data_IF_943416714325
#
_entry.id   IF_943416714325
#
_cell.length_a   1.000
_cell.length_b   1.000
_cell.length_c   1.000
_cell.angle_alpha   90.00
_cell.angle_beta   90.00
_cell.angle_gamma   90.00
#
_symmetry.space_group_name_H-M   'P 1'
#
loop_
_entity.id
_entity.type
_entity.pdbx_description
1 polymer ?
#
# COMPACT_ATOMS: atom_id res chain seq x y z
N UNK A 1 26.93 4.83 -1.90
CA UNK A 1 26.78 4.99 -3.25
C UNK A 1 26.05 5.62 -3.87
N UNK A 2 25.97 5.71 -5.43
CA UNK A 2 25.10 6.41 -6.64
C UNK A 2 23.98 5.13 -6.82
N UNK A 3 22.92 5.12 -6.62
CA UNK A 3 21.58 4.97 -6.77
C UNK A 3 20.59 5.19 -7.99
N UNK A 4 20.18 4.53 -9.15
CA UNK A 4 19.03 4.50 -9.82
C UNK A 4 17.81 4.37 -9.37
N UNK A 5 16.44 5.15 -8.57
CA UNK A 5 15.55 3.70 -8.65
C UNK A 5 14.90 4.59 -10.31
N UNK A 6 14.20 3.16 -10.41
CA UNK A 6 13.43 3.49 -12.07
C UNK A 6 12.18 2.84 -11.55
N UNK A 7 11.22 4.00 -12.10
CA UNK A 7 9.86 3.47 -11.67
C UNK A 7 8.72 4.97 -11.66
N UNK A 8 7.06 4.90 -10.97
CA UNK A 8 7.02 6.39 -11.41
C UNK A 8 7.38 6.90 -9.63
N UNK A 9 7.53 8.37 -10.34
CA UNK A 9 7.39 9.45 -9.09
C UNK A 9 7.22 10.63 -9.41
N UNK A 10 6.72 11.77 -8.97
CA UNK A 10 6.55 13.03 -9.41
C UNK A 10 6.58 13.16 -10.49
N UNK A 11 5.68 13.64 -11.76
CA UNK A 11 4.83 14.01 -11.47
C UNK A 11 3.06 13.18 -11.49
N UNK A 12 3.39 11.85 -11.26
CA UNK A 12 2.58 10.38 -11.28
C UNK A 12 2.06 10.69 -10.01
N UNK A 13 1.15 10.67 -9.84
CA UNK A 13 0.18 10.52 -8.45
C UNK A 13 0.09 8.31 -8.02
N UNK A 14 -0.35 8.63 -6.42
CA UNK A 14 -0.51 7.15 -6.82
C UNK A 14 0.74 6.04 -5.51
N UNK A 15 0.03 5.44 -4.96
CA UNK A 15 1.01 4.28 -4.24
C UNK A 15 2.62 4.12 -4.57
N UNK A 16 2.39 3.68 -5.62
CA UNK A 16 4.07 3.23 -5.84
C UNK A 16 4.90 4.29 -6.72
N UNK A 17 4.17 5.73 -6.93
CA UNK A 17 4.99 6.99 -7.17
C UNK A 17 5.66 7.10 -5.40
N UNK A 18 4.61 7.58 -4.47
CA UNK A 18 5.17 7.85 -3.16
C UNK A 18 5.99 7.15 -2.34
N UNK A 19 6.23 5.51 -2.54
CA UNK A 19 6.88 4.77 -2.17
C UNK A 19 8.25 4.82 -2.44
N UNK A 20 8.32 4.88 -3.79
CA UNK A 20 9.99 5.39 -4.61
C UNK A 20 10.47 6.53 -4.01
N UNK A 21 9.61 7.73 -4.03
CA UNK A 21 10.13 8.87 -3.36
C UNK A 21 10.47 8.94 -1.93
N UNK A 22 9.78 7.62 -0.90
CA UNK A 22 10.05 7.40 0.22
C UNK A 22 11.16 6.87 0.22
N UNK A 23 11.25 5.46 -0.34
CA UNK A 23 12.57 4.55 -0.65
C UNK A 23 13.63 5.46 -0.83
N UNK A 24 13.94 6.69 -1.97
CA UNK A 24 14.65 7.55 -2.38
C UNK A 24 15.20 8.53 -1.12
N UNK A 25 14.75 9.16 -0.11
CA UNK A 25 14.72 10.03 1.19
C UNK A 25 15.44 8.48 1.81
N UNK A 26 14.87 7.51 2.27
CA UNK A 26 15.59 6.15 2.98
C UNK A 26 17.36 6.10 2.22
N UNK A 27 17.38 5.76 1.45
CA UNK A 27 18.63 5.51 0.88
C UNK A 27 19.66 7.14 0.97
N UNK A 28 18.77 8.00 0.74
CA UNK A 28 19.73 9.48 1.28
C UNK A 28 19.92 9.38 2.92
N UNK A 29 18.92 9.35 3.56
CA UNK A 29 19.04 8.55 4.84
C UNK A 29 20.10 8.16 5.55
N UNK A 30 20.74 7.21 4.45
CA UNK A 30 21.36 6.27 4.91
C UNK A 30 23.01 6.16 3.91
N UNK A 31 23.10 8.22 3.23
CA UNK A 31 24.16 8.44 2.86
C UNK A 31 24.53 7.74 1.28
N UNK A 32 23.08 7.72 0.85
CA UNK A 32 23.50 7.62 -0.93
C UNK A 32 23.42 8.93 -1.62
N UNK A 33 23.63 8.82 -3.04
CA UNK A 33 23.10 9.35 -3.67
C UNK A 33 21.99 8.97 -4.49
N UNK A 34 20.78 9.63 -4.92
CA UNK A 34 19.98 8.64 -5.58
C UNK A 34 19.66 10.04 -6.38
N UNK A 35 19.01 8.95 -7.69
CA UNK A 35 18.22 9.67 -8.97
C UNK A 35 16.76 9.04 -8.96
N UNK A 36 15.90 9.55 -9.20
CA UNK A 36 14.77 8.88 -9.73
C UNK A 36 14.24 9.05 -11.24
N UNK A 37 14.20 8.13 -11.81
CA UNK A 37 14.26 8.31 -13.54
C UNK A 37 12.74 7.69 -13.91
N UNK A 38 11.63 8.28 -14.45
CA UNK A 38 10.36 8.15 -13.96
C UNK A 38 10.23 8.56 -15.59
N UNK A 39 8.57 8.45 -15.72
CA UNK A 39 8.07 8.35 -17.37
C UNK A 39 7.50 9.67 -17.56
N UNK A 40 7.71 10.03 -18.79
CA UNK A 40 7.74 11.09 -19.91
C UNK A 40 5.85 10.41 -20.39
N UNK A 41 5.73 8.94 -20.45
CA UNK A 41 4.32 8.52 -20.67
C UNK A 41 4.09 7.20 -20.07
N UNK A 42 3.81 7.08 -18.41
CA UNK A 42 3.68 6.17 -17.97
C UNK A 42 2.69 4.76 -18.71
N UNK A 43 1.65 5.03 -19.38
CA UNK A 43 0.82 4.32 -20.23
C UNK A 43 -0.27 4.78 -20.63
N UNK A 44 -0.81 4.57 -21.77
CA UNK A 44 -2.01 5.20 -22.47
C UNK A 44 -2.92 5.59 -21.84
N UNK A 45 -3.18 7.01 -21.77
CA UNK A 45 -4.68 7.21 -21.55
C UNK A 45 -5.89 6.05 -21.19
N UNK A 46 -5.94 5.29 -22.40
CA UNK A 46 -7.07 4.49 -22.09
C UNK A 46 -7.23 2.92 -21.47
N UNK A 47 -6.00 2.85 -20.69
CA UNK A 47 -5.95 2.03 -20.11
C UNK A 47 -5.73 2.77 -18.38
N UNK A 48 -5.97 3.98 -17.96
CA UNK A 48 -6.12 4.14 -16.87
C UNK A 48 -7.54 4.72 -16.46
N UNK A 49 -7.50 3.76 -15.50
CA UNK A 49 -9.34 3.96 -14.64
C UNK A 49 -9.86 5.49 -14.06
N UNK A 50 -8.76 5.74 -14.19
CA UNK A 50 -8.78 7.04 -13.36
C UNK A 50 -9.10 8.76 -14.16
N UNK A 51 -9.44 9.85 -13.30
CA UNK A 51 -9.79 11.06 -13.77
C UNK A 51 -8.49 11.56 -14.17
N UNK A 52 -7.49 11.48 -14.24
CA UNK A 52 -5.92 11.97 -13.92
C UNK A 52 -4.90 11.14 -13.22
N UNK A 53 -3.82 10.99 -13.97
CA UNK A 53 -2.52 10.19 -13.77
C UNK A 53 -1.53 11.33 -12.52
N UNK A 54 -1.99 12.25 -12.76
CA UNK A 54 -0.97 13.47 -11.90
C UNK A 54 -1.39 13.92 -10.60
N UNK A 55 -0.38 14.08 -9.62
CA UNK A 55 -0.12 14.77 -8.80
C UNK A 55 -0.55 16.40 -9.03
N UNK A 56 -1.60 17.07 -7.91
CA UNK A 56 -1.27 18.16 -7.88
C UNK A 56 -0.10 18.93 -6.77
N UNK A 57 0.17 20.34 -7.47
CA UNK A 57 1.31 20.69 -6.25
C UNK A 57 2.82 20.65 -7.21
N UNK A 58 3.44 21.25 -5.92
CA UNK A 58 5.50 21.69 -6.94
C UNK A 58 5.82 20.22 -6.61
N UNK A 59 7.24 20.14 -7.65
CA UNK A 59 7.80 18.61 -7.54
C UNK A 59 8.63 18.62 -6.00
N UNK A 60 8.31 17.73 -5.64
CA UNK A 60 9.77 17.48 -4.12
C UNK A 60 11.07 18.50 -4.94
N UNK A 61 11.67 19.25 -3.85
CA UNK A 61 12.48 19.74 -3.77
C UNK A 61 13.85 19.32 -3.76
N UNK A 62 13.66 18.00 -2.74
CA UNK A 62 14.97 17.30 -1.80
C UNK A 62 15.06 15.76 -2.44
N UNK A 63 14.45 15.98 -4.01
CA UNK A 63 14.27 14.34 -4.84
C UNK A 63 14.95 14.94 -5.91
N UNK A 64 15.71 14.52 -6.59
CA UNK A 64 16.44 14.44 -8.63
C UNK A 64 15.52 13.10 -8.81
N UNK A 65 14.55 14.26 -9.68
CA UNK A 65 13.62 13.64 -10.61
C UNK A 65 14.40 13.31 -12.38
N UNK A 66 14.31 12.56 -12.65
CA UNK A 66 14.06 12.84 -13.93
C UNK A 66 13.09 12.56 -15.08
N UNK A 67 12.57 12.99 -15.50
CA UNK A 67 11.23 12.75 -16.09
C UNK A 67 12.11 12.31 -17.63
N UNK A 68 12.24 11.00 -18.30
CA UNK A 68 12.54 10.67 -19.66
C UNK A 68 12.18 9.68 -20.08
N UNK A 69 11.20 8.70 -19.17
CA UNK A 69 10.89 7.10 -19.84
C UNK A 69 9.57 7.01 -20.45
N UNK A 70 9.72 6.74 -21.54
CA UNK A 70 8.43 6.41 -22.71
C UNK A 70 8.05 4.79 -22.87
N UNK A 71 7.40 4.78 -21.78
CA UNK A 71 6.98 3.23 -21.82
C UNK A 71 7.18 2.25 -22.94
N UNK A 72 6.05 2.89 -24.12
CA UNK A 72 5.84 1.97 -25.57
C UNK A 72 6.69 2.96 -26.52
N UNK A 73 7.67 2.98 -26.21
CA UNK A 73 8.54 3.60 -27.58
C UNK A 73 9.90 3.14 -27.10
N UNK A 74 10.83 2.06 -27.91
CA UNK A 74 11.71 1.40 -27.73
C UNK A 74 13.04 2.00 -28.13
N UNK A 75 12.63 3.13 -29.16
CA UNK A 75 14.01 4.28 -29.57
C UNK A 75 14.76 4.96 -27.98
N UNK A 76 13.19 5.28 -27.27
CA UNK A 76 13.19 6.01 -25.99
C UNK A 76 14.33 5.36 -25.11
N UNK A 77 14.04 3.73 -25.23
CA UNK A 77 14.48 3.24 -24.25
C UNK A 77 16.29 3.10 -24.16
N UNK A 78 16.33 2.95 -25.52
CA UNK A 78 17.87 2.91 -25.62
C UNK A 78 18.60 4.30 -25.41
N UNK A 79 17.94 5.16 -25.79
CA UNK A 79 18.53 6.87 -25.46
C UNK A 79 18.42 6.86 -23.58
N UNK A 80 17.53 6.82 -22.95
CA UNK A 80 17.22 6.61 -21.34
C UNK A 80 18.65 5.62 -21.03
N UNK A 81 18.59 4.31 -21.93
CA UNK A 81 19.86 3.10 -20.89
C UNK A 81 20.66 4.25 -21.21
N UNK A 82 21.27 4.73 -22.12
CA UNK A 82 22.56 5.62 -22.41
C UNK A 82 22.32 6.13 -21.91
N UNK A 83 22.12 7.68 -21.38
CA UNK A 83 21.80 8.60 -20.29
C UNK A 83 21.94 7.74 -19.02
N UNK A 84 21.48 6.88 -18.44
CA UNK A 84 21.37 6.31 -17.25
C UNK A 84 23.10 5.63 -16.52
N UNK A 85 23.64 5.02 -17.95
CA UNK A 85 24.36 4.53 -18.35
C UNK A 85 25.87 5.17 -17.47
N UNK A 86 25.94 6.75 -18.62
CA UNK A 86 26.68 7.81 -18.37
C UNK A 86 27.00 8.45 -17.03
N UNK A 87 26.32 7.80 -15.97
CA UNK A 87 26.18 8.25 -14.94
C UNK A 87 26.34 7.71 -13.93
N UNK A 88 27.31 6.54 -14.23
CA UNK A 88 27.75 5.07 -12.96
C UNK A 88 27.37 4.80 -12.42
N UNK A 89 26.01 4.59 -12.10
CA UNK A 89 25.33 4.36 -11.12
C UNK A 89 25.76 2.71 -10.61
N UNK A 90 25.92 2.49 -8.88
CA UNK A 90 26.45 1.46 -8.75
C UNK A 90 25.33 0.02 -8.30
N UNK A 91 23.81 0.75 -8.52
CA UNK A 91 22.82 -0.40 -8.18
C UNK A 91 21.36 0.72 -8.91
N UNK A 92 20.70 -0.23 -9.56
CA UNK A 92 19.69 0.13 -10.25
C UNK A 92 18.51 -0.91 -9.74
N UNK A 93 17.35 0.37 -8.73
CA UNK A 93 16.09 -0.02 -8.46
C UNK A 93 14.83 0.00 -9.23
N UNK A 94 14.45 -1.48 -10.29
CA UNK A 94 13.56 -0.99 -10.87
C UNK A 94 12.22 -1.67 -9.85
N UNK A 95 11.31 -0.18 -9.87
CA UNK A 95 9.86 -0.85 -8.80
C UNK A 95 9.07 -1.56 -9.97
N UNK A 96 8.78 -2.79 -10.01
CA UNK A 96 7.71 -3.69 -10.48
C UNK A 96 6.32 -3.90 -10.11
N UNK A 97 5.33 -3.18 -10.45
CA UNK A 97 4.24 -3.81 -10.56
C UNK A 97 3.12 -4.34 -11.43
N UNK A 98 3.69 -4.26 -12.55
CA UNK A 98 2.46 -4.77 -13.60
C UNK A 98 3.18 -5.27 -14.78
N UNK A 99 2.75 -5.91 -15.34
CA UNK A 99 3.28 -6.66 -16.63
C UNK A 99 3.39 -6.12 -18.00
N UNK A 100 3.03 -5.19 -18.02
CA UNK A 100 3.17 -4.26 -19.32
C UNK A 100 4.04 -3.40 -19.20
N UNK A 101 5.31 -3.03 -18.09
CA UNK A 101 6.16 -2.54 -17.96
C UNK A 101 7.31 -3.46 -18.48
N UNK A 102 7.11 -5.06 -18.60
CA UNK A 102 8.43 -5.89 -18.31
C UNK A 102 9.17 -5.57 -19.56
N UNK A 103 8.77 -5.45 -21.06
CA UNK A 103 9.31 -5.32 -22.44
C UNK A 103 10.52 -3.50 -21.84
N UNK A 104 9.26 -2.72 -21.29
CA UNK A 104 10.56 -1.18 -21.39
C UNK A 104 11.68 -1.67 -20.38
N UNK A 105 11.42 -2.26 -19.08
CA UNK A 105 12.31 -2.60 -17.98
C UNK A 105 13.21 -3.52 -18.42
N UNK A 106 13.14 -4.63 -19.02
CA UNK A 106 13.97 -5.23 -19.57
C UNK A 106 14.65 -5.07 -20.38
N UNK A 107 14.66 -4.10 -21.58
CA UNK A 107 15.31 -3.02 -22.78
C UNK A 107 16.20 -2.12 -22.12
N UNK A 108 15.86 -1.44 -20.57
CA UNK A 108 16.69 -0.63 -20.05
C UNK A 108 17.88 -1.76 -19.58
N UNK A 109 17.65 -2.40 -18.30
CA UNK A 109 18.65 -3.50 -17.85
C UNK A 109 19.26 -4.52 -18.67
N UNK A 110 19.25 -4.44 -19.58
CA UNK A 110 20.21 -5.43 -20.79
C UNK A 110 21.71 -4.42 -21.45
N UNK A 111 20.79 -3.15 -21.15
CA UNK A 111 22.17 -1.97 -21.30
C UNK A 111 22.88 -1.48 -20.15
N UNK A 112 22.30 -1.54 -19.29
CA UNK A 112 23.05 -1.33 -17.98
C UNK A 112 24.11 -2.30 -17.48
N UNK A 113 24.98 -2.82 -18.29
CA UNK A 113 25.69 -3.72 -17.96
C UNK A 113 26.90 -3.85 -16.92
N UNK A 114 27.17 -2.52 -16.55
CA UNK A 114 27.87 -2.17 -15.26
C UNK A 114 27.13 -1.57 -13.88
N UNK A 115 26.16 -1.56 -14.31
CA UNK A 115 25.10 -1.29 -12.80
C UNK A 115 24.21 -2.71 -12.27
N UNK A 116 24.24 -2.94 -10.91
CA UNK A 116 23.66 -4.09 -10.23
C UNK A 116 22.50 -3.06 -10.78
N UNK A 117 21.65 -4.76 -11.23
CA UNK A 117 19.87 -4.24 -11.91
C UNK A 117 19.21 -5.33 -10.32
N UNK A 118 18.29 -4.71 -9.40
CA UNK A 118 17.49 -5.25 -9.06
C UNK A 118 16.17 -5.01 -9.25
N UNK A 119 15.15 -5.74 -9.31
CA UNK A 119 13.62 -5.54 -9.20
C UNK A 119 13.27 -5.60 -7.26
N UNK A 120 12.28 -4.26 -7.23
CA UNK A 120 11.75 -4.36 -6.77
C UNK A 120 10.35 -4.69 -6.83
N UNK A 121 9.57 -5.81 -6.41
CA UNK A 121 8.30 -5.96 -7.10
C UNK A 121 7.75 -5.86 -6.11
N UNK A 122 6.30 -5.30 -6.32
CA UNK A 122 5.20 -5.06 -5.60
C UNK A 122 4.33 -6.05 -6.01
N UNK A 123 4.08 -6.18 -7.50
CA UNK A 123 3.27 -7.54 -7.44
C UNK A 123 3.93 -8.17 -9.09
N UNK A 124 3.77 -9.25 -9.41
CA UNK A 124 4.19 -10.07 -10.13
C UNK A 124 2.98 -10.59 -11.63
N UNK A 125 2.39 -11.05 -10.72
CA UNK A 125 1.12 -11.14 -12.05
C UNK A 125 -0.04 -10.44 -11.59
N UNK A 126 -0.82 -10.06 -13.17
CA UNK A 126 -2.11 -9.28 -13.28
C UNK A 126 -3.48 -10.67 -12.05
N UNK A 127 -4.28 -9.75 -11.62
CA UNK A 127 -5.58 -10.60 -11.45
C UNK A 127 -5.93 -11.49 -12.46
N UNK A 128 -5.99 -11.01 -13.79
CA UNK A 128 -6.09 -11.24 -14.53
C UNK A 128 -5.88 -12.11 -15.62
N UNK A 129 -5.38 -13.15 -15.99
CA UNK A 129 -4.64 -14.20 -16.63
C UNK A 129 -4.59 -14.02 -18.15
N UNK A 130 -4.22 -13.17 -19.18
CA UNK A 130 -3.55 -12.94 -20.39
C UNK A 130 -2.26 -13.90 -20.70
N UNK A 131 -2.40 -14.65 -21.91
CA UNK A 131 -1.09 -15.41 -22.35
C UNK A 131 0.04 -14.13 -22.51
N UNK A 132 -0.27 -13.04 -22.79
CA UNK A 132 0.80 -12.34 -22.74
C UNK A 132 1.38 -11.76 -21.20
N UNK A 133 0.50 -11.81 -20.41
CA UNK A 133 1.17 -11.51 -18.82
C UNK A 133 1.63 -13.02 -18.35
N UNK A 134 1.81 -13.97 -18.75
CA UNK A 134 2.67 -14.76 -18.94
C UNK A 134 4.73 -14.84 -19.41
N UNK A 135 4.20 -14.01 -20.65
CA UNK A 135 5.68 -13.88 -21.35
C UNK A 135 6.42 -12.53 -20.80
N UNK A 136 5.75 -11.56 -20.68
CA UNK A 136 6.48 -10.15 -20.35
C UNK A 136 7.19 -10.35 -18.91
N UNK A 137 6.42 -11.44 -18.03
CA UNK A 137 7.00 -11.12 -16.93
C UNK A 137 8.59 -12.03 -16.59
N UNK A 138 8.68 -13.06 -17.62
CA UNK A 138 9.51 -14.02 -17.82
C UNK A 138 10.92 -13.36 -18.55
N UNK A 139 10.35 -12.56 -19.22
CA UNK A 139 11.48 -11.49 -20.03
C UNK A 139 12.10 -10.72 -19.45
N UNK A 140 11.35 -9.88 -18.54
CA UNK A 140 12.10 -9.09 -17.31
C UNK A 140 12.75 -10.01 -15.74
N UNK A 141 12.38 -10.85 -15.87
CA UNK A 141 13.00 -11.85 -14.45
C UNK A 141 14.37 -12.61 -15.16
N UNK A 142 14.33 -12.74 -16.14
CA UNK A 142 15.91 -12.50 -17.09
C UNK A 142 17.11 -11.29 -17.23
N UNK A 143 16.55 -10.30 -17.05
CA UNK A 143 17.22 -9.22 -17.24
C UNK A 143 17.67 -8.79 -15.66
N UNK A 144 17.07 -9.17 -14.75
CA UNK A 144 17.31 -8.70 -12.83
C UNK A 144 18.85 -9.70 -12.41
N UNK A 145 19.29 -8.93 -11.68
CA UNK A 145 20.26 -9.33 -10.97
C UNK A 145 19.97 -10.30 -9.98
N UNK A 146 18.84 -9.72 -8.67
CA UNK A 146 18.37 -9.90 -8.06
C UNK A 146 16.66 -9.31 -7.89
N UNK A 147 16.22 -10.05 -6.86
CA UNK A 147 14.68 -9.75 -6.87
C UNK A 147 14.61 -9.27 -4.52
N UNK A 148 14.19 -8.11 -4.69
CA UNK A 148 13.19 -7.80 -3.74
C UNK A 148 11.59 -7.78 -3.71
N UNK A 149 10.91 -9.13 -2.80
CA UNK A 149 9.61 -9.08 -2.79
C UNK A 149 9.24 -8.45 -1.76
N UNK A 150 7.77 -7.90 -2.02
CA UNK A 150 6.83 -6.77 -0.84
C UNK A 150 5.95 -8.31 0.32
N UNK A 151 6.03 -8.80 -0.56
CA UNK A 151 5.09 -10.04 0.19
C UNK A 151 5.83 -11.81 -0.18
N UNK A 152 5.27 -12.55 1.12
CA UNK A 152 6.09 -14.12 0.69
C UNK A 152 5.34 -14.21 -0.97
N UNK A 153 4.12 -14.12 -1.19
CA UNK A 153 3.27 -14.56 -2.45
C UNK A 153 4.11 -14.08 -3.64
N UNK A 154 4.15 -13.19 -3.53
CA UNK A 154 4.80 -12.36 -4.69
C UNK A 154 6.34 -12.96 -4.95
N UNK A 155 6.71 -13.36 -3.77
CA UNK A 155 8.49 -13.90 -3.65
C UNK A 155 8.29 -15.55 -4.16
N UNK A 156 7.19 -15.78 -4.40
CA UNK A 156 7.01 -17.36 -4.62
C UNK A 156 6.49 -17.38 -6.32
N UNK A 157 6.04 -16.39 -6.30
CA UNK A 157 5.95 -15.95 -8.00
C UNK A 157 6.96 -16.07 -9.00
N UNK A 158 7.69 -14.78 -8.51
CA UNK A 158 9.41 -14.61 -9.19
C UNK A 158 9.72 -15.74 -8.92
N UNK A 159 10.44 -16.65 -7.70
CA UNK A 159 10.88 -18.13 -7.47
C UNK A 159 10.01 -19.01 -9.23
N UNK A 160 9.25 -19.08 -8.97
CA UNK A 160 8.57 -19.99 -10.24
C UNK A 160 9.12 -19.33 -11.45
N UNK A 161 9.23 -18.30 -11.75
CA UNK A 161 9.91 -17.32 -12.98
C UNK A 161 10.98 -17.51 -13.31
N UNK A 162 12.04 -17.27 -12.23
CA UNK A 162 13.03 -17.36 -11.90
C UNK A 162 13.69 -18.57 -12.34
N UNK A 163 14.50 -19.63 -13.38
CA UNK A 163 15.05 -20.43 -13.86
C UNK A 163 16.39 -20.39 -13.24
N UNK A 164 16.81 -19.23 -12.90
CA UNK A 164 18.36 -19.15 -12.90
C UNK A 164 18.72 -19.04 -11.45
N UNK A 165 18.06 -19.14 -10.52
CA UNK A 165 17.85 -19.16 -9.14
C UNK A 165 19.00 -18.07 -8.24
N UNK A 166 18.50 -17.03 -9.25
CA UNK A 166 19.10 -15.56 -8.53
C UNK A 166 18.98 -15.33 -7.23
N UNK A 167 19.23 -14.12 -6.42
CA UNK A 167 19.63 -14.18 -5.52
C UNK A 167 18.14 -13.29 -4.97
N UNK A 168 17.37 -13.79 -3.93
CA UNK A 168 16.04 -13.35 -3.98
C UNK A 168 15.66 -12.86 -2.40
N UNK A 169 15.30 -12.46 -1.91
CA UNK A 169 14.85 -11.39 -0.31
C UNK A 169 13.50 -11.37 -0.73
N UNK A 170 12.89 -11.27 1.12
CA UNK A 170 11.27 -10.99 0.80
C UNK A 170 11.57 -9.86 2.02
N UNK A 171 11.02 -8.66 1.47
CA UNK A 171 10.93 -7.77 2.77
C UNK A 171 9.24 -6.84 3.02
N UNK A 172 8.76 -6.65 4.57
CA UNK A 172 7.41 -7.42 4.36
C UNK A 172 7.35 -5.11 3.88
N UNK A 173 6.06 -5.06 3.29
CA UNK A 173 6.08 -3.87 2.98
C UNK A 173 6.00 -2.74 4.16
N UNK A 174 6.87 -1.66 3.76
CA UNK A 174 7.52 -0.66 4.66
C UNK A 174 6.25 0.30 5.34
N UNK A 175 6.00 1.12 6.72
CA UNK A 175 5.02 1.31 6.88
C UNK A 175 4.94 2.74 5.99
N UNK A 176 4.08 3.32 6.28
CA UNK A 176 3.19 4.96 5.12
C UNK A 176 3.42 5.85 6.40
N UNK A 177 4.70 6.67 6.21
CA UNK A 177 4.85 7.47 7.73
C UNK A 177 4.82 9.01 7.15
N UNK A 178 4.38 8.86 5.81
CA UNK A 178 4.00 10.46 4.92
C UNK A 178 3.07 10.98 5.12
N UNK A 179 1.95 10.46 5.65
CA UNK A 179 0.70 11.09 6.53
C UNK A 179 0.32 12.03 7.30
N UNK A 180 1.99 12.37 8.37
CA UNK A 180 1.59 12.88 9.26
C UNK A 180 2.12 12.40 10.64
N UNK A 181 2.36 13.36 11.56
CA UNK A 181 2.14 12.49 13.34
C UNK A 181 1.30 11.84 13.33
N UNK A 182 1.97 11.13 14.64
CA UNK A 182 0.39 10.55 15.92
C UNK A 182 0.33 12.12 16.54
N UNK A 183 -0.90 12.53 16.36
CA UNK A 183 -1.58 13.33 17.37
C UNK A 183 -2.46 12.86 18.52
N UNK A 184 -2.75 13.81 18.91
CA UNK A 184 -3.86 13.90 20.48
C UNK A 184 -4.95 12.86 19.88
N UNK A 185 -5.79 12.30 20.29
CA UNK A 185 -7.30 11.89 19.76
C UNK A 185 -8.14 13.13 19.47
N UNK A 186 -8.22 13.66 20.94
CA UNK A 186 -9.18 14.74 20.75
C UNK A 186 -8.87 15.68 19.89
N UNK A 187 -7.49 16.32 19.36
CA UNK A 187 -7.52 17.18 18.35
C UNK A 187 -8.17 16.53 16.75
N UNK A 188 -7.55 15.13 16.54
CA UNK A 188 -8.11 15.00 15.42
C UNK A 188 -9.77 14.64 15.63
N UNK A 189 -10.13 14.43 16.55
CA UNK A 189 -11.76 14.91 16.87
C UNK A 189 -12.29 15.97 16.19
N UNK A 190 -11.64 16.29 17.21
CA UNK A 190 -12.20 18.37 16.56
C UNK A 190 -12.52 18.42 15.27
N UNK A 191 -10.75 18.35 14.59
CA UNK A 191 -10.63 18.14 13.10
C UNK A 191 -11.60 17.87 12.55
N UNK A 192 -11.66 16.70 12.56
CA UNK A 192 -13.62 15.30 12.18
C UNK A 192 -15.03 16.33 12.36
N UNK A 193 -14.90 16.93 13.20
CA UNK A 193 -16.08 18.09 13.88
C UNK A 193 -17.04 16.30 14.66
N UNK A 194 -15.88 15.39 14.52
CA UNK A 194 -16.38 14.13 15.65
C UNK A 194 -17.08 14.83 17.12
N UNK A 195 -17.86 14.23 17.82
CA UNK A 195 -18.36 14.29 19.19
C UNK A 195 -17.39 12.79 20.12
N UNK A 196 -16.36 13.43 20.97
CA UNK A 196 -16.10 12.80 21.49
C UNK A 196 -15.69 11.66 22.65
N UNK A 197 -17.49 11.74 23.18
CA UNK A 197 -18.12 10.76 23.42
C UNK A 197 -18.24 9.50 23.17
N UNK A 198 -18.12 9.13 21.85
CA UNK A 198 -18.57 7.96 21.35
C UNK A 198 -16.66 7.42 20.55
N UNK A 199 -16.78 5.99 21.00
CA UNK A 199 -15.83 5.40 20.19
C UNK A 199 -16.08 5.20 18.73
N UNK A 200 -15.22 5.19 17.93
CA UNK A 200 -14.63 5.04 16.55
C UNK A 200 -14.71 4.07 15.81
N UNK A 201 -15.26 3.05 15.19
CA UNK A 201 -14.19 2.26 14.28
C UNK A 201 -14.34 2.51 12.63
N UNK A 202 -13.37 2.70 12.16
CA UNK A 202 -12.70 3.11 11.16
C UNK A 202 -12.92 2.15 9.88
N UNK A 203 -13.43 2.58 8.65
CA UNK A 203 -13.60 1.57 7.69
C UNK A 203 -12.78 3.04 6.49
N UNK A 204 -11.91 2.55 5.93
CA UNK A 204 -10.77 3.62 4.96
C UNK A 204 -10.60 3.10 3.93
N UNK A 205 -10.80 3.78 2.80
CA UNK A 205 -10.19 3.89 1.60
C UNK A 205 -10.74 3.75 0.25
N UNK A 206 -10.66 3.58 -0.88
CA UNK A 206 -11.98 3.87 -1.95
C UNK A 206 -12.81 2.65 -1.68
N UNK A 207 -14.34 2.42 -1.30
CA UNK A 207 -15.24 1.57 -1.40
C UNK A 207 -15.41 0.50 -2.74
N UNK A 208 -15.01 -0.43 -3.04
CA UNK A 208 -15.50 -1.39 -3.62
C UNK A 208 -16.11 -2.57 -2.90
N UNK A 209 -16.42 -3.48 -3.43
CA UNK A 209 -17.26 -4.75 -3.28
C UNK A 209 -16.54 -5.23 -2.73
N UNK A 210 -15.26 -6.09 -3.09
CA UNK A 210 -14.52 -7.12 -2.52
C UNK A 210 -13.95 -6.49 -1.15
N UNK A 211 -13.86 -4.96 -0.57
CA UNK A 211 -13.74 -4.35 0.29
C UNK A 211 -14.17 -4.82 1.90
N UNK A 212 -15.40 -5.53 1.47
CA UNK A 212 -16.48 -6.00 2.72
C UNK A 212 -17.32 -5.16 3.64
N UNK A 213 -17.57 -3.59 3.00
CA UNK A 213 -18.11 -3.03 3.80
C UNK A 213 -19.44 -3.31 4.11
N UNK A 214 -20.46 -3.81 3.37
CA UNK A 214 -21.86 -4.70 2.96
C UNK A 214 -21.57 -5.67 4.60
N UNK A 215 -20.52 -6.36 4.54
CA UNK A 215 -20.15 -7.30 5.91
C UNK A 215 -19.97 -6.54 7.21
N UNK A 216 -19.13 -5.59 7.00
CA UNK A 216 -19.26 -4.62 8.53
C UNK A 216 -20.21 -3.92 8.78
N UNK A 217 -21.25 -3.17 8.33
CA UNK A 217 -22.30 -3.02 8.24
C UNK A 217 -23.46 -4.09 9.32
N UNK A 218 -23.24 -5.34 8.37
CA UNK A 218 -24.02 -6.15 9.20
C UNK A 218 -23.57 -6.21 10.29
N UNK A 219 -22.25 -6.83 10.51
CA UNK A 219 -21.33 -6.86 12.09
C UNK A 219 -21.65 -6.47 12.35
N UNK A 220 -21.47 -4.61 12.29
CA UNK A 220 -22.04 -3.57 13.19
C UNK A 220 -23.60 -3.36 13.55
N UNK A 221 -24.32 -4.11 12.88
CA UNK A 221 -25.72 -4.11 13.41
C UNK A 221 -26.14 -5.06 14.50
N UNK A 222 -25.05 -6.27 15.42
CA UNK A 222 -25.22 -6.75 16.39
C UNK A 222 -25.75 -6.26 17.56
N UNK A 223 -26.83 -6.25 17.83
CA UNK A 223 -27.41 -5.95 19.15
C UNK A 223 -26.42 -5.54 20.44
N UNK A 224 -25.89 -6.90 20.45
CA UNK A 224 -24.80 -7.05 21.96
C UNK A 224 -23.51 -5.36 21.79
N UNK A 225 -23.29 -5.12 20.70
CA UNK A 225 -22.93 -3.90 20.40
C UNK A 225 -23.15 -2.92 20.39
N UNK A 226 -24.78 -2.35 20.83
CA UNK A 226 -25.61 -1.34 20.89
C UNK A 226 -25.47 -0.85 22.42
N UNK A 227 -24.90 -1.23 23.13
CA UNK A 227 -24.82 -1.14 24.67
C UNK A 227 -23.51 -0.47 24.89
N UNK A 228 -22.41 -0.63 23.88
CA UNK A 228 -21.28 0.75 23.82
C UNK A 228 -21.46 1.91 22.95
N UNK A 229 -20.99 3.03 23.11
CA UNK A 229 -21.27 3.99 22.03
C UNK A 229 -20.61 4.28 21.17
N UNK A 230 -20.56 3.42 20.28
CA UNK A 230 -19.72 3.43 18.77
C UNK A 230 -20.23 4.24 17.97
N UNK A 231 -19.61 4.21 16.88
CA UNK A 231 -19.80 5.40 15.46
C UNK A 231 -19.08 4.10 14.56
N UNK A 232 -19.74 3.87 13.19
CA UNK A 232 -19.01 3.82 12.45
C UNK A 232 -18.33 4.58 11.33
N UNK A 233 -17.11 5.14 11.21
CA UNK A 233 -16.89 5.67 10.18
C UNK A 233 -16.25 5.33 9.07
N UNK A 234 -16.85 5.50 7.83
CA UNK A 234 -16.77 5.29 6.72
C UNK A 234 -15.68 6.22 5.59
N UNK A 235 -14.48 6.29 5.71
CA UNK A 235 -14.16 7.54 5.27
C UNK A 235 -13.33 6.88 3.72
N UNK A 236 -13.59 7.44 2.54
CA UNK A 236 -13.49 7.20 1.37
C UNK A 236 -14.31 7.29 -0.05
N UNK A 237 -13.63 7.51 -1.48
CA UNK A 237 -14.89 7.36 -2.24
C UNK A 237 -15.36 6.18 -2.54
N UNK A 238 -16.92 6.41 -2.66
CA UNK A 238 -17.68 5.32 -3.54
C UNK A 238 -17.44 4.93 -5.17
N UNK A 239 -16.27 3.95 -5.01
CA UNK A 239 -16.23 3.32 -6.77
C UNK A 239 -17.20 2.69 -7.63
N UNK A 240 -18.19 2.11 -6.59
CA UNK A 240 -19.45 0.94 -6.97
C UNK A 240 -20.92 1.91 -6.12
N UNK A 241 -21.94 1.36 -6.92
CA UNK A 241 -22.80 2.23 -6.75
C UNK A 241 -23.47 1.76 -4.76
N UNK A 242 -23.51 3.45 -4.32
CA UNK A 242 -23.34 3.49 -2.86
C UNK A 242 -25.36 3.03 -2.41
N UNK A 243 -26.03 2.66 -2.98
CA UNK A 243 -27.58 2.95 -2.47
C UNK A 243 -27.42 1.14 -1.80
N UNK A 244 -26.84 0.37 -2.16
CA UNK A 244 -26.94 -1.09 -1.72
C UNK A 244 -26.93 -0.93 -0.22
N UNK A 245 -25.53 -0.05 0.53
CA UNK A 245 -25.52 0.03 1.66
C UNK A 245 -25.72 0.96 1.87
N UNK A 246 -26.43 1.93 2.10
CA UNK A 246 -27.25 3.22 2.32
C UNK A 246 -28.95 2.64 2.72
N UNK A 247 -29.49 1.33 2.14
CA UNK A 247 -30.42 0.38 2.18
C UNK A 247 -30.19 -0.74 3.53
N UNK A 248 -28.99 -1.45 3.26
CA UNK A 248 -28.79 -2.12 4.59
C UNK A 248 -28.46 -0.88 6.33
N UNK A 249 -27.70 0.40 6.12
CA UNK A 249 -28.15 0.65 6.89
C UNK A 249 -29.09 1.33 7.66
N UNK A 250 -29.77 1.45 6.94
CA UNK A 250 -31.35 2.18 7.10
C UNK A 250 -32.23 0.90 7.20
N UNK A 251 -32.26 -0.50 6.57
CA UNK A 251 -33.00 -1.89 7.17
C UNK A 251 -32.41 -1.82 8.46
N UNK A 252 -30.81 -1.86 8.93
CA UNK A 252 -30.45 -2.90 10.25
C UNK A 252 -30.91 -1.58 11.20
N UNK A 253 -31.37 -0.49 10.73
CA UNK A 253 -31.62 0.88 12.16
C UNK A 253 -30.33 1.78 12.17
N UNK A 254 -29.46 1.96 11.77
CA UNK A 254 -28.02 2.15 11.96
C UNK A 254 -27.86 3.95 11.57
N UNK A 255 -29.11 4.33 11.01
CA UNK A 255 -28.82 5.83 10.49
C UNK A 255 -27.61 6.85 11.42
N UNK A 256 -28.20 7.02 12.27
CA UNK A 256 -27.27 7.92 13.45
C UNK A 256 -25.98 7.52 13.93
N UNK A 257 -25.62 6.20 13.57
CA UNK A 257 -24.40 5.21 14.10
C UNK A 257 -23.48 4.90 12.94
N UNK A 258 -23.93 5.34 11.52
CA UNK A 258 -23.16 5.05 10.50
C UNK A 258 -22.83 6.63 9.51
N UNK A 259 -21.74 7.09 9.97
CA UNK A 259 -20.62 8.39 9.54
C UNK A 259 -19.77 8.15 8.52
N UNK A 260 -21.11 8.61 6.72
CA UNK A 260 -20.19 8.41 5.80
C UNK A 260 -19.64 9.78 5.50
N UNK A 261 -18.46 9.90 4.51
CA UNK A 261 -17.36 10.63 4.14
C UNK A 261 -17.01 10.25 2.64
N UNK A 262 -18.34 10.56 2.35
CA UNK A 262 -18.38 10.05 1.00
C UNK A 262 -17.18 10.86 -0.21
N UNK A 263 -15.82 11.12 -0.50
CA UNK A 263 -14.97 11.78 -0.63
C UNK A 263 -13.14 10.70 -0.40
N UNK A 264 -12.72 11.46 -1.69
CA UNK A 264 -10.86 11.01 -1.71
C UNK A 264 -10.90 11.49 -0.48
N UNK A 265 -10.13 11.66 0.23
CA UNK A 265 -9.43 11.60 1.90
C UNK A 265 -8.11 12.17 1.21
N UNK A 266 -7.65 13.64 1.48
CA UNK A 266 -6.16 14.00 0.65
C UNK A 266 -5.24 13.44 2.16
N UNK A 267 -4.14 13.52 1.47
CA UNK A 267 -3.12 12.81 2.27
C UNK A 267 -2.66 13.56 3.60
N UNK A 268 -2.83 15.11 3.69
CA UNK A 268 -2.63 15.53 4.78
C UNK A 268 -3.71 15.74 5.89
N UNK A 269 -4.79 14.74 5.78
CA UNK A 269 -5.93 14.69 6.74
C UNK A 269 -6.02 13.06 6.87
N UNK A 270 -5.53 12.28 6.19
CA UNK A 270 -5.30 10.59 6.55
C UNK A 270 -5.20 10.54 8.02
N UNK A 271 -3.87 11.53 8.46
CA UNK A 271 -4.00 11.52 10.13
C UNK A 271 -5.23 11.49 11.11
N UNK A 272 -6.06 12.63 10.51
CA UNK A 272 -7.15 12.75 11.34
C UNK A 272 -8.30 11.22 11.96
N UNK A 273 -8.18 11.29 10.80
CA UNK A 273 -9.19 10.01 10.83
C UNK A 273 -8.33 8.46 11.32
N UNK A 274 -7.04 8.46 11.10
CA UNK A 274 -6.66 7.27 12.00
C UNK A 274 -5.85 7.45 13.26
N UNK A 275 -6.01 8.77 14.18
CA UNK A 275 -5.80 8.91 15.11
C UNK A 275 -7.25 9.68 15.65
N UNK A 276 -8.33 9.60 15.65
CA UNK A 276 -9.29 9.44 15.71
C UNK A 276 -10.27 8.32 16.32
N UNK A 277 -9.80 6.97 15.41
CA UNK A 277 -10.09 5.67 15.65
C UNK A 277 -9.69 5.04 16.65
N UNK A 278 -10.77 4.08 17.26
CA UNK A 278 -10.33 3.08 17.94
C UNK A 278 -9.79 1.44 17.44
N UNK A 279 -10.28 1.46 16.53
CA UNK A 279 -9.94 0.25 15.63
C UNK A 279 -10.37 0.65 13.91
N UNK A 280 -9.54 0.05 13.20
CA UNK A 280 -9.44 -0.02 12.11
C UNK A 280 -10.00 -1.03 11.62
N UNK A 281 -11.14 -1.16 10.63
CA UNK A 281 -11.82 -2.77 10.41
C UNK A 281 -11.27 -2.30 8.36
N UNK A 282 -11.18 -3.83 8.39
CA UNK A 282 -10.88 -4.20 6.65
C UNK A 282 -11.64 -5.23 6.56
N UNK A 283 -12.62 -5.38 5.92
CA UNK A 283 -13.32 -6.54 6.06
C UNK A 283 -13.66 -7.38 4.92
N UNK A 284 -11.99 -7.40 4.26
CA UNK A 284 -11.72 -8.10 2.96
C UNK A 284 -12.29 -8.86 2.52
N UNK A 285 -13.73 -9.26 1.08
CA UNK A 285 -13.34 -10.75 0.47
C UNK A 285 -12.39 -11.34 0.17
N UNK A 286 -11.72 -10.39 -0.84
CA UNK A 286 -10.21 -11.29 -1.49
C UNK A 286 -9.37 -9.84 -0.98
N UNK A 287 -8.11 -10.18 -0.93
CA UNK A 287 -7.02 -9.32 -0.91
C UNK A 287 -5.64 -10.44 -1.17
N UNK A 288 -4.30 -9.48 -1.44
CA UNK A 288 -3.07 -9.87 -1.62
C UNK A 288 -2.15 -8.80 -0.81
N UNK A 289 -2.94 -7.78 -0.59
CA UNK A 289 -1.95 -6.85 0.25
C UNK A 289 -2.66 -5.49 0.65
N UNK A 290 -2.81 -5.04 1.78
CA UNK A 290 -3.86 -3.60 1.92
C UNK A 290 -2.38 -2.19 2.39
N UNK A 291 -2.72 -1.09 1.90
CA UNK A 291 -2.27 0.01 1.89
C UNK A 291 -2.06 0.27 3.18
N UNK A 292 -3.72 0.17 3.36
CA UNK A 292 -4.41 0.46 4.98
C UNK A 292 -4.16 0.29 6.02
N UNK A 293 -3.34 -0.96 6.45
CA UNK A 293 -2.78 -1.89 7.54
C UNK A 293 -1.45 -1.38 7.91
N UNK A 294 -0.67 -0.60 6.82
CA UNK A 294 0.94 0.13 6.85
C UNK A 294 0.42 1.40 7.34
N UNK A 295 -0.96 2.06 7.20
CA UNK A 295 -0.93 3.43 7.83
C UNK A 295 -1.47 3.00 8.94
N UNK A 296 -2.32 1.92 9.33
CA UNK A 296 -3.05 1.92 10.64
C UNK A 296 -1.63 1.30 11.58
N UNK A 297 -0.36 0.66 11.35
CA UNK A 297 0.93 0.20 11.79
C UNK A 297 1.57 1.86 12.33
N UNK A 298 1.69 2.86 11.23
CA UNK A 298 2.05 4.16 11.05
C UNK A 298 1.42 4.99 12.82
N UNK A 299 -0.15 4.77 12.75
CA UNK A 299 -0.61 6.08 14.06
C UNK A 299 -0.58 4.70 14.74
N UNK A 300 -0.35 3.76 14.83
CA UNK A 300 -0.35 2.82 16.24
C UNK A 300 -2.08 2.12 16.31
N UNK A 301 -2.82 1.97 14.87
CA UNK A 301 -4.20 2.01 15.45
C UNK A 301 -4.32 0.20 15.22
N UNK A 302 -4.66 -0.20 16.82
CA UNK A 302 -5.66 -1.68 16.23
C UNK A 302 -6.53 -1.77 14.85
N UNK A 303 -5.84 -3.19 14.56
CA UNK A 303 -6.49 -3.57 13.61
C UNK A 303 -7.56 -5.10 13.16
N UNK A 304 -8.59 -4.86 13.17
CA UNK A 304 -9.34 -5.85 12.65
C UNK A 304 -9.42 -6.37 10.80
N UNK A 305 -8.60 -7.16 10.50
CA UNK A 305 -9.14 -8.00 9.33
C UNK A 305 -9.85 -9.03 9.19
N UNK A 306 -10.20 -9.56 8.10
CA UNK A 306 -10.07 -10.74 7.43
C UNK A 306 -9.17 -11.73 6.95
N UNK A 307 -9.08 -13.16 7.23
CA UNK A 307 -7.66 -13.77 7.10
C UNK A 307 -8.29 -14.66 5.58
N UNK A 308 -7.74 -13.36 4.52
CA UNK A 308 -7.58 -13.66 3.17
C UNK A 308 -6.28 -13.23 2.53
N UNK A 309 -5.82 -13.37 1.50
CA UNK A 309 -4.55 -12.90 1.23
C UNK A 309 -2.96 -13.25 2.30
N UNK A 310 -2.61 -12.20 2.73
CA UNK A 310 -1.27 -11.68 3.57
C UNK A 310 -1.57 -10.66 4.76
N UNK A 311 -3.20 -10.66 4.88
CA UNK A 311 -3.29 -9.81 5.74
C UNK A 311 -3.16 -10.56 6.97
N UNK A 312 -3.34 -11.50 7.48
CA UNK A 312 -2.93 -12.69 8.83
C UNK A 312 -1.70 -12.25 8.82
N UNK A 313 -0.76 -12.34 8.14
CA UNK A 313 0.74 -12.54 8.28
C UNK A 313 1.11 -10.76 9.07
N UNK A 314 0.70 -9.92 8.12
CA UNK A 314 0.82 -8.50 8.44
C UNK A 314 0.00 -8.17 9.76
N UNK A 315 -1.12 -8.36 9.73
CA UNK A 315 -2.01 -8.61 11.11
C UNK A 315 -2.18 -9.97 12.45
N UNK A 316 -0.99 -9.99 12.83
CA UNK A 316 -1.03 -11.48 13.47
C UNK A 316 -2.37 -11.40 14.56
N UNK A 317 -3.29 -12.58 14.81
CA UNK A 317 -4.19 -12.59 15.26
C UNK A 317 -4.14 -12.55 17.25
N UNK A 318 -4.80 -11.42 17.71
CA UNK A 318 -4.76 -11.69 19.14
C UNK A 318 -3.08 -10.62 19.95
N UNK A 319 -2.51 -10.32 18.71
CA UNK A 319 -1.37 -9.34 18.78
C UNK A 319 -1.69 -7.97 18.72
N UNK A 320 -1.47 -7.73 17.52
CA UNK A 320 -1.93 -5.80 17.25
C UNK A 320 -3.28 -6.04 16.98
N UNK A 321 -4.48 -6.90 16.90
CA UNK A 321 -5.56 -6.71 16.60
C UNK A 321 -6.21 -8.46 16.37
N UNK A 322 -7.24 -8.44 15.30
CA UNK A 322 -7.81 -9.86 14.85
C UNK A 322 -7.47 -9.98 13.36
N UNK A 323 -7.17 -10.87 13.16
CA UNK A 323 -7.27 -12.04 11.90
C UNK A 323 -8.52 -13.03 11.62
N UNK A 324 -10.06 -12.63 11.18
CA UNK A 324 -10.71 -13.32 11.39
C UNK A 324 -11.72 -14.25 10.35
N UNK A 325 -12.13 -15.03 10.17
CA UNK A 325 -12.31 -15.83 8.76
C UNK A 325 -13.74 -15.05 8.24
N UNK A 326 -13.74 -14.64 7.31
CA UNK A 326 -14.40 -13.70 6.35
C UNK A 326 -15.97 -14.02 6.27
N UNK A 327 -16.48 -13.73 7.42
CA UNK A 327 -18.02 -13.42 8.29
C UNK A 327 -18.64 -12.98 9.03
N UNK A 328 -19.46 -12.11 8.66
CA UNK A 328 -20.09 -10.95 9.40
C UNK A 328 -20.31 -11.28 10.78
N UNK A 329 -20.36 -12.52 11.20
CA UNK A 329 -20.53 -13.20 12.38
C UNK A 329 -19.01 -12.61 13.56
N UNK A 330 -18.12 -13.63 12.76
CA UNK A 330 -16.74 -13.23 13.66
C UNK A 330 -16.35 -11.82 13.31
N UNK A 331 -16.47 -11.11 12.25
CA UNK A 331 -16.29 -9.45 12.62
C UNK A 331 -16.85 -9.28 14.06
N UNK A 332 -18.40 -9.07 14.06
CA UNK A 332 -18.81 -8.79 15.10
C UNK A 332 -18.63 -9.28 16.73
N UNK A 333 -18.07 -10.46 16.82
CA UNK A 333 -17.67 -11.46 17.80
C UNK A 333 -15.92 -10.96 18.42
N UNK A 334 -15.07 -10.41 17.40
CA UNK A 334 -14.24 -9.83 17.31
C UNK A 334 -13.88 -8.27 18.28
N UNK A 335 -15.53 -7.50 17.69
CA UNK A 335 -15.52 -5.91 18.12
C UNK A 335 -15.81 -6.15 19.57
N UNK A 336 -17.06 -7.20 19.35
CA UNK A 336 -17.29 -7.38 21.02
C UNK A 336 -15.82 -7.78 22.56
N UNK A 337 -15.14 -9.20 21.91
CA UNK A 337 -14.48 -9.25 22.51
C UNK A 337 -13.18 -7.79 22.33
N UNK A 338 -13.20 -7.00 21.42
CA UNK A 338 -12.15 -5.77 21.60
C UNK A 338 -12.83 -4.71 23.08
N UNK A 339 -14.19 -4.56 22.60
CA UNK A 339 -14.51 -3.85 23.77
C UNK A 339 -15.15 -4.35 25.20
N UNK A 340 -14.93 -5.30 24.87
CA UNK A 340 -15.69 -6.23 26.91
C UNK A 340 -14.23 -6.25 27.54
N UNK A 341 -13.33 -6.56 26.73
CA UNK A 341 -12.07 -6.91 27.19
C UNK A 341 -11.00 -5.52 27.37
N UNK A 342 -11.50 -4.75 26.75
CA UNK A 342 -10.56 -3.09 26.71
C UNK A 342 -9.14 -3.46 25.74
N UNK A 343 -9.35 -4.28 25.04
CA UNK A 343 -7.99 -4.80 24.56
C UNK A 343 -7.56 -3.53 23.90
N UNK A 344 -7.61 -2.17 23.67
CA UNK A 344 -6.80 -1.34 22.63
C UNK A 344 -5.50 -0.87 23.61
N UNK A 345 -5.54 -0.47 24.54
CA UNK A 345 -4.03 -0.20 25.07
C UNK A 345 -3.04 -1.54 24.83
N UNK A 346 -3.54 -2.43 24.97
CA UNK A 346 -2.76 -3.98 24.97
C UNK A 346 -2.37 -4.42 23.65
N UNK A 347 -3.02 -3.73 22.39
CA UNK A 347 -2.86 -3.95 21.19
C UNK A 347 -2.06 -2.32 20.60
N UNK A 348 -2.23 -1.69 20.74
CA UNK A 348 -0.94 -0.39 20.56
C UNK A 348 0.15 -0.61 21.67
N UNK A 349 0.60 -1.21 22.56
CA UNK A 349 1.85 -1.68 23.11
C UNK A 349 2.47 -2.75 21.99
N UNK A 350 1.98 -3.63 21.36
CA UNK A 350 2.34 -4.72 20.92
C UNK A 350 2.59 -3.97 19.32
N UNK A 351 1.56 -2.60 18.74
CA UNK A 351 1.72 -2.00 17.30
C UNK A 351 3.32 -1.56 17.35
N UNK A 352 3.84 -1.14 18.90
CA UNK A 352 4.66 -0.29 18.67
C UNK A 352 6.62 -1.46 18.53
N UNK A 353 5.91 -2.44 18.74
CA UNK A 353 6.93 -3.00 18.61
C UNK A 353 7.02 -3.96 17.64
N UNK A 354 5.94 -4.28 16.84
CA UNK A 354 5.96 -5.22 15.86
C UNK A 354 6.01 -4.07 14.68
N UNK A 355 5.85 -2.61 14.12
CA UNK A 355 6.03 -1.90 13.45
C UNK A 355 7.64 -1.77 13.44
N UNK A 356 8.43 -1.84 13.70
CA UNK A 356 10.00 -1.84 13.56
C UNK A 356 10.07 -2.95 12.85
N UNK A 357 9.37 -4.05 12.45
CA UNK A 357 9.99 -5.08 11.29
C UNK A 357 9.06 -4.48 10.20
N UNK A 358 8.26 -3.54 9.95
CA UNK A 358 8.01 -2.86 8.91
C UNK A 358 9.01 -1.53 8.69
N UNK A 359 10.17 -1.27 9.27
CA UNK A 359 10.87 0.23 8.78
C UNK A 359 11.58 -0.12 7.18
N UNK A 360 11.40 1.31 6.90
CA UNK A 360 12.53 1.34 6.04
C UNK A 360 13.75 1.24 5.71
N UNK A 361 14.44 0.97 6.61
CA UNK A 361 15.77 1.09 7.04
C UNK A 361 15.79 -0.41 6.69
N UNK A 362 15.02 -1.59 7.36
CA UNK A 362 15.05 -2.76 6.89
C UNK A 362 15.38 -2.94 5.45
N UNK A 363 14.34 -2.44 4.75
CA UNK A 363 13.65 -2.63 3.35
C UNK A 363 15.14 -2.27 2.77
N UNK A 364 15.68 -0.96 2.60
CA UNK A 364 17.10 -0.44 2.03
C UNK A 364 18.03 -1.72 2.40
N UNK A 365 18.61 -2.24 3.28
CA UNK A 365 19.21 -3.02 4.20
C UNK A 365 19.00 -3.95 2.97
N UNK A 366 17.59 -4.60 3.14
CA UNK A 366 17.48 -5.78 2.10
C UNK A 366 18.21 -5.81 0.90
N UNK A 367 17.67 -4.52 0.44
CA UNK A 367 18.24 -4.15 -1.33
C UNK A 367 19.33 -4.14 -1.22
N UNK A 368 20.29 -3.89 -0.33
CA UNK A 368 21.85 -3.45 -0.75
C UNK A 368 22.11 -5.24 -0.57
N UNK A 369 21.77 -5.85 0.83
CA UNK A 369 22.40 -7.03 0.77
C UNK A 369 22.37 -8.29 -0.85
N UNK A 370 21.51 -7.98 -1.39
CA UNK A 370 21.51 -8.27 -2.71
C UNK A 370 22.60 -8.04 -3.76
N UNK A 371 23.22 -6.84 -3.42
CA UNK A 371 24.39 -6.48 -4.71
C UNK A 371 25.36 -6.84 -4.98
#
# INVERSE_FOLDING_TARGET
MKIAIIGPAYPYRGGIAAFNERLAREFQAEGHEVDLYTFTLQYPGFLFPGKTQYAEGPAPADLKIVRCINSTNPFNWRDVARRVSREHYDLAVFAYWMSFFAPCYSALARRLKKTKCIALVHNMMPHEKSLLDQLFPATFVKTMDGFVALSKSVLEDVAQMDKAQKPKAWSPHPVYDHFGPIEPREKALEHLGLDPQYRYLLFFGLVRAYKGLDWLIEAFADERLRKYPLRLLVAGEFYDDKEPYLKAIQSYGLGDAVIIRDAFIPDDQVKDYFNAADIVVQPYKSATQSGVTQIAYHFETPMLVTNVGGLEEIVPDGVVGYAVEPDPRNIAEALLDFYEQDRRDGFVRNLRVEKEKYSWEKLVNVILDLK
#
